data_IF_153386297084
#
_entry.id   IF_153386297084
#
_cell.length_a   1.000
_cell.length_b   1.000
_cell.length_c   1.000
_cell.angle_alpha   90.00
_cell.angle_beta   90.00
_cell.angle_gamma   90.00
#
_symmetry.space_group_name_H-M   'P 1'
#
loop_
_entity.id
_entity.type
_entity.pdbx_description
1 polymer ?
#
# COMPACT_ATOMS: atom_id res chain seq x y z
N UNK A 1 5.31 -10.02 6.73
CA UNK A 1 4.27 -9.20 6.30
C UNK A 1 4.38 -8.81 4.96
N UNK A 2 4.04 -9.51 4.00
CA UNK A 2 4.60 -8.90 2.63
C UNK A 2 3.11 -7.38 1.90
N UNK A 3 4.20 -6.93 1.57
CA UNK A 3 2.96 -5.80 0.84
C UNK A 3 1.71 -6.10 0.50
N UNK A 4 1.68 -7.07 -0.32
CA UNK A 4 0.17 -7.71 -0.63
C UNK A 4 -0.46 -7.69 0.83
N UNK A 5 0.46 -8.60 1.36
CA UNK A 5 -0.85 -9.00 2.95
C UNK A 5 -0.94 -8.10 3.93
N UNK A 6 0.05 -6.62 3.62
CA UNK A 6 -0.59 -5.06 4.21
C UNK A 6 -1.78 -4.44 3.51
N UNK A 7 -1.22 -4.36 2.16
CA UNK A 7 -2.70 -3.99 1.29
C UNK A 7 -4.18 -4.72 1.78
N UNK A 8 -4.37 -6.23 1.61
CA UNK A 8 -5.51 -6.71 2.13
C UNK A 8 -5.91 -6.61 3.94
N UNK A 9 -4.83 -6.32 4.64
CA UNK A 9 -5.19 -5.61 5.80
C UNK A 9 -5.69 -4.07 6.23
N UNK A 10 -5.10 -3.05 5.13
CA UNK A 10 -5.43 -2.20 4.87
C UNK A 10 -7.02 -2.24 3.57
N UNK A 11 -7.32 -2.93 3.22
CA UNK A 11 -8.77 -3.29 2.40
C UNK A 11 -8.64 -2.28 1.43
N UNK A 12 -7.29 -2.61 1.16
CA UNK A 12 -6.50 -2.25 -0.35
C UNK A 12 -6.57 -3.26 -1.90
N UNK A 13 -7.37 -3.54 -2.52
CA UNK A 13 -7.03 -4.36 -3.91
C UNK A 13 -5.20 -4.07 -3.92
N UNK A 14 -4.66 -4.85 -3.82
CA UNK A 14 -3.22 -5.14 -3.98
C UNK A 14 -2.72 -5.45 -5.87
N UNK A 15 -3.93 -5.79 -6.74
CA UNK A 15 -3.79 -6.30 -7.92
C UNK A 15 -4.05 -4.75 -8.86
N UNK A 16 -5.50 -3.99 -8.60
CA UNK A 16 -6.10 -3.22 -8.80
C UNK A 16 -4.78 -2.01 -8.46
N UNK A 17 -4.55 -1.79 -7.51
CA UNK A 17 -3.55 -0.81 -7.29
C UNK A 17 -2.30 -1.26 -7.93
N UNK A 18 -1.62 -2.44 -8.72
CA UNK A 18 -0.56 -2.51 -9.19
C UNK A 18 -0.83 -2.51 -10.54
N UNK A 19 -2.09 -2.64 -11.10
CA UNK A 19 -2.13 -2.67 -12.38
C UNK A 19 -2.58 -0.67 -12.66
N UNK A 20 -3.61 0.01 -11.89
CA UNK A 20 -3.30 1.08 -12.25
C UNK A 20 -2.04 2.34 -12.12
N UNK A 21 -1.34 2.00 -10.72
CA UNK A 21 -0.11 2.82 -10.69
C UNK A 21 1.04 1.97 -10.32
N UNK A 22 1.72 1.17 -11.17
CA UNK A 22 2.72 0.11 -11.02
C UNK A 22 3.91 0.72 -10.50
N UNK A 23 4.50 2.11 -10.27
CA UNK A 23 5.67 2.85 -10.53
C UNK A 23 5.31 3.09 -8.89
N UNK A 24 4.19 3.62 -8.71
CA UNK A 24 3.92 3.73 -6.83
C UNK A 24 3.32 2.77 -6.27
N UNK A 25 3.50 1.53 -6.36
CA UNK A 25 3.24 0.56 -6.17
C UNK A 25 4.52 -0.28 -5.80
N UNK A 26 5.48 -0.28 -6.63
CA UNK A 26 6.57 -0.69 -6.59
C UNK A 26 7.58 -0.41 -5.61
N UNK A 27 7.55 1.60 -5.45
CA UNK A 27 7.98 2.34 -4.73
C UNK A 27 7.31 2.22 -2.90
N UNK A 28 6.17 1.56 -2.85
CA UNK A 28 5.51 1.37 -1.50
C UNK A 28 6.08 0.63 -1.09
N UNK A 29 6.26 -0.57 -2.00
CA UNK A 29 6.71 -1.97 -1.49
C UNK A 29 8.30 -1.86 -1.46
N UNK A 30 9.13 -1.50 -1.90
CA UNK A 30 9.86 -1.11 -1.74
C UNK A 30 10.74 -0.29 -0.26
N UNK A 31 10.24 0.74 -0.04
CA UNK A 31 9.81 1.56 1.35
C UNK A 31 9.41 0.07 2.73
N UNK A 32 8.05 0.04 2.31
CA UNK A 32 7.77 -1.03 3.46
C UNK A 32 8.38 -2.20 3.68
N UNK A 33 9.19 -2.75 2.85
CA UNK A 33 10.24 -3.60 2.97
C UNK A 33 11.23 -2.82 4.14
N UNK A 34 11.76 -1.70 3.67
CA UNK A 34 12.87 -1.06 5.00
C UNK A 34 12.37 -0.88 6.14
N UNK A 35 11.48 -1.00 6.29
CA UNK A 35 10.36 -0.27 7.77
C UNK A 35 9.56 -1.27 8.08
N UNK A 36 9.29 -0.37 9.48
CA UNK A 36 8.06 -2.00 10.62
C UNK A 36 6.53 -1.21 9.40
N UNK A 37 5.84 -1.98 9.32
CA UNK A 37 4.56 -1.58 8.81
C UNK A 37 4.01 -0.51 9.38
N UNK A 38 3.30 -0.40 11.00
CA UNK A 38 3.00 0.85 11.78
C UNK A 38 4.23 1.98 10.81
N UNK A 39 5.64 2.10 10.84
CA UNK A 39 5.95 3.22 10.82
C UNK A 39 5.55 3.58 9.03
N UNK A 40 5.52 2.82 8.49
CA UNK A 40 4.86 3.10 7.00
C UNK A 40 3.91 3.64 6.55
N UNK A 41 3.36 2.90 8.04
CA UNK A 41 1.51 3.56 7.75
C UNK A 41 1.14 4.52 8.50
N UNK A 42 1.98 5.05 9.46
CA UNK A 42 1.88 6.61 9.83
C UNK A 42 2.32 7.83 8.54
N UNK A 43 4.03 7.17 8.35
CA UNK A 43 4.55 8.19 7.31
C UNK A 43 3.26 8.35 5.99
N UNK A 44 2.83 7.10 5.11
CA UNK A 44 1.75 7.19 4.28
C UNK A 44 0.71 7.27 4.41
N UNK A 45 0.40 7.81 5.65
CA UNK A 45 -1.68 7.73 6.11
C UNK A 45 -2.32 8.23 5.47
N UNK A 46 -2.33 9.84 4.91
CA UNK A 46 -2.99 10.17 3.62
C UNK A 46 -2.92 9.39 2.46
N UNK A 47 -2.28 9.17 2.35
CA UNK A 47 -2.04 8.41 0.81
C UNK A 47 -2.71 7.03 1.05
N UNK A 48 -2.12 6.38 2.08
CA UNK A 48 -3.11 4.88 2.13
C UNK A 48 -4.40 5.28 2.36
N UNK A 49 -5.34 6.02 2.79
CA UNK A 49 -6.46 6.36 2.56
C UNK A 49 -7.14 6.59 1.51
N UNK A 50 -6.03 7.81 0.60
CA UNK A 50 -6.87 7.89 -0.64
C UNK A 50 -6.78 6.59 -1.62
N UNK A 51 -5.90 5.86 -1.50
CA UNK A 51 -5.35 4.71 -1.98
C UNK A 51 -6.27 3.40 -2.16
N UNK A 52 -6.60 3.70 -0.74
CA UNK A 52 -8.36 2.70 -0.15
C UNK A 52 -9.21 3.29 -0.75
N UNK A 53 -9.59 4.52 -1.18
CA UNK A 53 -10.45 5.14 -1.67
C UNK A 53 -11.02 4.47 -3.41
N UNK A 54 -9.53 4.62 -3.32
CA UNK A 54 -9.56 4.74 -5.31
C UNK A 54 -9.40 2.97 -5.94
N UNK A 55 -8.61 1.80 -5.09
CA UNK A 55 -8.26 0.75 -4.94
C UNK A 55 -8.71 -0.40 -3.84
N UNK A 56 -10.40 -0.52 -3.62
CA UNK A 56 -11.04 -0.86 -2.37
C UNK A 56 -11.54 -2.36 -2.82
N UNK A 57 -10.97 -3.00 -1.93
CA UNK A 57 -10.99 -4.67 -1.96
C UNK A 57 -12.24 -4.84 -1.25
#
# INVERSE_FOLDING_TARGET
MSFEEYCLKKKINSEAFLSAEPERWDEWKFLFEQMHPDSFTEQKKFLINETRRKYRL
#
